data_IF_066568893911
#
_entry.id   IF_066568893911
#
_cell.length_a   1.000
_cell.length_b   1.000
_cell.length_c   1.000
_cell.angle_alpha   90.00
_cell.angle_beta   90.00
_cell.angle_gamma   90.00
#
_symmetry.space_group_name_H-M   'P 1'
#
loop_
_entity.id
_entity.type
_entity.pdbx_description
1 polymer ?
#
# COMPACT_ATOMS: atom_id res chain seq x y z
N UNK A 1 -23.86 9.22 54.24
CA UNK A 1 -24.32 8.32 52.87
C UNK A 1 -22.86 7.15 53.39
N UNK A 2 -22.91 6.36 53.31
CA UNK A 2 -21.93 4.77 53.34
C UNK A 2 -21.66 4.59 52.09
N UNK A 3 -20.70 4.81 51.53
CA UNK A 3 -20.15 4.08 50.00
C UNK A 3 -19.83 2.78 50.43
N UNK A 4 -20.64 1.89 49.73
CA UNK A 4 -20.61 0.43 49.82
C UNK A 4 -19.54 0.47 48.77
N UNK A 5 -18.18 1.04 48.96
CA UNK A 5 -17.28 0.83 48.00
C UNK A 5 -16.91 -0.94 47.92
N UNK A 6 -17.96 -1.65 47.01
CA UNK A 6 -17.48 -3.04 46.72
C UNK A 6 -16.50 -2.77 45.23
N UNK A 7 -15.13 -3.59 45.90
CA UNK A 7 -14.23 -3.88 45.38
C UNK A 7 -14.28 -4.37 43.69
N UNK A 8 -14.92 -3.73 42.57
CA UNK A 8 -15.84 -4.55 41.84
C UNK A 8 -14.40 -5.17 40.73
N UNK A 9 -14.76 -5.74 39.73
CA UNK A 9 -13.13 -6.52 38.65
C UNK A 9 -12.82 -5.50 37.83
N UNK A 10 -13.16 -4.17 37.70
CA UNK A 10 -12.55 -3.17 37.44
C UNK A 10 -11.22 -2.49 38.53
N UNK A 11 -11.38 -2.80 39.64
CA UNK A 11 -10.76 -2.50 40.79
C UNK A 11 -9.63 -3.54 40.97
N UNK A 12 -10.09 -4.66 41.12
CA UNK A 12 -8.95 -6.24 41.15
C UNK A 12 -7.85 -5.73 39.88
N UNK A 13 -8.69 -5.77 38.60
CA UNK A 13 -7.76 -5.58 37.31
C UNK A 13 -6.90 -4.35 37.35
N UNK A 14 -7.07 -2.81 37.56
CA UNK A 14 -6.20 -2.14 38.11
C UNK A 14 -5.04 -1.96 38.82
N UNK A 15 -5.38 -2.65 39.68
CA UNK A 15 -4.44 -3.09 41.27
C UNK A 15 -3.24 -4.18 40.11
N UNK A 16 -3.86 -5.29 39.50
CA UNK A 16 -3.13 -5.98 38.73
C UNK A 16 -1.98 -5.24 37.29
N UNK A 17 -3.05 -4.68 37.02
CA UNK A 17 -2.42 -3.86 35.91
C UNK A 17 -1.26 -3.03 36.54
N UNK A 18 -1.11 -2.21 37.83
CA UNK A 18 -0.34 -1.99 38.05
C UNK A 18 1.06 -2.17 38.87
N UNK A 19 0.62 -3.88 39.36
CA UNK A 19 1.44 -4.70 39.80
C UNK A 19 2.37 -4.86 38.68
N UNK A 20 1.75 -4.80 37.29
CA UNK A 20 2.70 -5.76 36.22
C UNK A 20 2.91 -4.83 35.38
N UNK A 21 2.64 -2.72 35.39
CA UNK A 21 3.14 -2.78 34.59
C UNK A 21 4.02 -2.36 33.86
N UNK A 22 5.53 -2.84 34.19
CA UNK A 22 6.64 -2.71 33.30
C UNK A 22 6.39 -4.08 32.11
N UNK A 23 5.87 -5.39 33.07
CA UNK A 23 5.83 -6.61 32.13
C UNK A 23 4.54 -6.14 31.01
N UNK A 24 3.63 -5.61 31.18
CA UNK A 24 2.55 -5.03 30.46
C UNK A 24 2.92 -3.77 29.25
N UNK A 25 3.71 -2.50 29.83
CA UNK A 25 4.46 -1.92 28.73
C UNK A 25 5.18 -2.45 27.79
N UNK A 26 6.20 -3.45 28.16
CA UNK A 26 7.16 -4.35 27.63
C UNK A 26 6.59 -4.89 26.53
N UNK A 27 5.14 -5.96 26.98
CA UNK A 27 4.45 -6.22 26.28
C UNK A 27 3.93 -5.65 24.98
N UNK A 28 3.22 -4.49 25.21
CA UNK A 28 2.74 -3.61 24.53
C UNK A 28 3.77 -3.10 23.40
N UNK A 29 4.83 -2.53 23.59
CA UNK A 29 5.83 -2.05 22.81
C UNK A 29 5.89 -3.04 21.89
N UNK A 30 6.46 -4.73 22.77
CA UNK A 30 6.97 -5.34 21.49
C UNK A 30 6.00 -5.43 20.53
N UNK A 31 4.72 -6.29 20.94
CA UNK A 31 3.51 -6.13 20.02
C UNK A 31 3.31 -5.47 18.71
N UNK A 32 3.50 -4.02 19.69
CA UNK A 32 3.33 -2.88 18.36
C UNK A 32 4.72 -2.57 17.35
N UNK A 33 5.71 -2.93 17.83
CA UNK A 33 6.89 -3.36 17.15
C UNK A 33 6.78 -4.72 15.86
N UNK A 34 5.84 -5.40 16.57
CA UNK A 34 6.29 -6.87 15.05
C UNK A 34 4.68 -6.03 14.41
N UNK A 35 3.77 -5.84 15.17
CA UNK A 35 2.61 -5.01 13.99
C UNK A 35 3.03 -4.09 13.24
N UNK A 36 4.41 -3.11 13.45
CA UNK A 36 4.92 -2.27 12.70
C UNK A 36 5.45 -2.72 11.33
N UNK A 37 6.27 -4.06 11.88
CA UNK A 37 7.04 -4.54 10.93
C UNK A 37 6.49 -5.07 9.66
N UNK A 38 5.29 -6.16 10.35
CA UNK A 38 4.23 -6.95 9.12
C UNK A 38 3.32 -5.55 9.12
N UNK A 39 2.43 -4.74 9.03
CA UNK A 39 2.14 -3.38 8.10
C UNK A 39 2.69 -3.14 7.07
N UNK A 40 3.79 -2.85 6.93
CA UNK A 40 4.84 -2.56 6.11
C UNK A 40 4.21 -3.28 4.74
N UNK A 41 4.20 -4.89 5.11
CA UNK A 41 3.72 -5.75 4.03
C UNK A 41 2.21 -5.79 3.77
N UNK A 42 1.68 -5.16 4.16
CA UNK A 42 -0.09 -4.81 4.15
C UNK A 42 -0.84 -4.53 2.96
N UNK A 43 0.17 -3.35 2.75
CA UNK A 43 -0.17 -2.79 1.02
C UNK A 43 0.22 -3.81 -0.12
N UNK A 44 0.65 -4.64 0.09
CA UNK A 44 0.80 -5.62 -1.32
C UNK A 44 0.50 -7.08 -1.01
N UNK A 45 -0.53 -7.09 -0.43
CA UNK A 45 -1.57 -7.78 0.02
C UNK A 45 -2.95 -7.18 -0.08
N UNK A 46 -3.17 -6.24 0.06
CA UNK A 46 -4.47 -5.18 0.07
C UNK A 46 -4.60 -4.69 -1.77
N UNK A 47 -3.82 -4.71 -2.27
CA UNK A 47 -3.42 -4.48 -3.73
C UNK A 47 -4.54 -5.38 -4.83
N UNK A 48 -5.36 -6.54 -4.28
CA UNK A 48 -6.71 -7.10 -5.31
C UNK A 48 -8.09 -5.94 -4.82
N UNK A 49 -8.17 -5.47 -6.04
CA UNK A 49 -9.18 -4.54 -5.89
C UNK A 49 -11.17 -5.02 -5.66
N UNK A 50 -10.72 -6.26 -5.56
CA UNK A 50 -12.04 -7.07 -5.44
C UNK A 50 -12.79 -7.11 -6.76
N UNK A 51 -12.48 -6.36 -7.60
CA UNK A 51 -13.22 -6.51 -8.81
C UNK A 51 -12.98 -7.19 -9.85
N UNK A 52 -11.62 -8.02 -10.06
CA UNK A 52 -11.89 -9.12 -10.42
C UNK A 52 -11.51 -10.05 -9.70
N UNK A 53 -12.30 -11.16 -9.72
CA UNK A 53 -12.32 -12.39 -9.13
C UNK A 53 -10.93 -13.22 -8.97
N UNK A 54 -10.13 -13.58 -8.37
CA UNK A 54 -8.94 -13.86 -9.04
C UNK A 54 -9.17 -15.86 -9.15
N UNK A 55 -8.71 -15.72 -10.68
CA UNK A 55 -9.42 -17.39 -10.94
C UNK A 55 -9.95 -17.57 -11.61
N UNK A 56 -10.87 -16.32 -11.95
CA UNK A 56 -12.02 -16.24 -12.97
C UNK A 56 -11.53 -16.19 -14.44
N UNK A 57 -12.11 -16.86 -15.51
CA UNK A 57 -12.11 -17.24 -16.66
C UNK A 57 -11.90 -16.01 -17.53
N UNK A 58 -12.36 -14.66 -16.88
CA UNK A 58 -11.18 -13.37 -17.47
C UNK A 58 -9.91 -12.71 -16.88
N UNK A 59 -9.97 -13.37 -15.46
CA UNK A 59 -8.33 -13.34 -15.21
C UNK A 59 -7.20 -14.68 -15.60
N UNK A 60 -7.88 -15.31 -16.26
CA UNK A 60 -6.93 -16.33 -16.79
C UNK A 60 -6.76 -15.43 -18.01
N UNK A 61 -7.75 -14.90 -18.85
CA UNK A 61 -7.51 -14.18 -20.31
C UNK A 61 -6.92 -13.14 -19.81
N UNK A 62 -6.88 -12.63 -19.28
CA UNK A 62 -6.17 -11.05 -19.49
C UNK A 62 -4.41 -11.64 -18.87
N UNK A 63 -4.13 -12.89 -17.24
CA UNK A 63 -2.71 -13.10 -17.50
C UNK A 63 -2.18 -13.66 -18.67
N UNK A 64 -2.74 -14.39 -19.45
CA UNK A 64 -2.38 -14.90 -20.74
C UNK A 64 -1.96 -13.95 -22.19
N UNK A 65 -3.03 -12.95 -21.93
CA UNK A 65 -2.76 -11.61 -22.82
C UNK A 65 -1.58 -10.68 -22.46
N UNK A 66 -0.98 -11.20 -20.83
CA UNK A 66 0.26 -10.48 -20.88
C UNK A 66 1.27 -10.91 -20.99
N UNK A 67 1.06 -12.24 -20.92
CA UNK A 67 2.29 -13.20 -21.53
C UNK A 67 2.71 -13.22 -22.60
N UNK A 68 1.44 -13.28 -23.70
CA UNK A 68 2.01 -13.79 -25.11
C UNK A 68 2.13 -12.11 -25.86
N UNK A 69 1.40 -11.06 -25.42
CA UNK A 69 1.37 -10.53 -25.80
C UNK A 69 2.15 -9.01 -25.65
N UNK A 70 2.63 -9.66 -24.51
CA UNK A 70 3.46 -8.50 -23.71
C UNK A 70 2.83 -7.24 -23.51
N UNK A 71 1.62 -7.26 -23.28
CA UNK A 71 0.95 -5.88 -22.80
C UNK A 71 1.39 -5.57 -21.48
N UNK A 72 2.08 -4.34 -21.79
CA UNK A 72 2.55 -3.41 -20.27
C UNK A 72 1.55 -2.95 -19.74
N UNK A 73 1.22 -4.07 -18.23
CA UNK A 73 0.21 -3.58 -17.00
C UNK A 73 -0.22 -2.14 -16.78
N UNK A 74 0.52 -0.94 -17.24
CA UNK A 74 0.56 0.02 -16.98
C UNK A 74 0.57 0.91 -18.30
N UNK A 75 -0.48 1.67 -19.03
CA UNK A 75 -0.21 2.62 -19.90
C UNK A 75 -0.01 4.15 -19.32
N UNK A 76 0.78 4.52 -19.33
CA UNK A 76 1.23 6.14 -18.89
C UNK A 76 1.29 7.00 -20.47
N UNK A 77 -0.04 7.49 -20.30
CA UNK A 77 0.03 8.78 -21.46
C UNK A 77 0.51 10.04 -20.82
N UNK A 78 1.75 10.61 -22.07
CA UNK A 78 2.30 11.97 -21.47
C UNK A 78 1.92 12.99 -22.73
N UNK A 79 1.73 13.92 -21.81
CA UNK A 79 1.25 15.50 -23.01
C UNK A 79 1.88 16.33 -23.38
N UNK A 80 2.52 16.35 -23.77
CA UNK A 80 3.80 17.38 -24.33
C UNK A 80 3.02 18.87 -24.58
N UNK A 81 3.36 19.85 -23.92
CA UNK A 81 2.37 21.14 -24.07
C UNK A 81 3.58 22.63 -24.41
N UNK A 82 3.86 23.48 -25.31
CA UNK A 82 4.64 24.44 -25.66
C UNK A 82 3.72 25.78 -25.84
N UNK A 83 4.14 27.07 -24.86
CA UNK A 83 3.68 28.46 -25.50
C UNK A 83 4.62 28.93 -26.42
N UNK A 84 5.99 28.79 -26.76
CA UNK A 84 6.83 29.32 -27.56
C UNK A 84 7.64 28.67 -28.55
N UNK A 85 7.35 27.15 -28.49
CA UNK A 85 8.20 26.04 -29.44
C UNK A 85 7.20 25.42 -30.11
N UNK A 86 7.44 25.34 -31.36
CA UNK A 86 6.77 24.58 -32.01
C UNK A 86 7.03 22.67 -32.38
N UNK A 87 6.24 22.40 -31.28
CA UNK A 87 6.82 20.95 -30.59
C UNK A 87 6.09 20.01 -31.54
N UNK A 88 5.46 20.21 -33.20
CA UNK A 88 5.18 19.22 -34.34
C UNK A 88 6.54 19.08 -35.44
N UNK A 89 7.32 20.51 -35.05
CA UNK A 89 8.95 20.60 -35.76
C UNK A 89 9.88 19.14 -35.23
N UNK A 90 9.98 18.59 -36.86
CA UNK A 90 10.88 17.07 -36.39
C UNK A 90 12.00 17.15 -35.38
N UNK A 91 12.61 18.49 -35.66
CA UNK A 91 13.95 18.39 -34.29
C UNK A 91 12.82 18.02 -33.29
N UNK A 92 12.08 18.85 -32.73
CA UNK A 92 11.31 19.00 -30.95
C UNK A 92 11.15 17.14 -31.17
N UNK A 93 10.25 16.95 -32.18
CA UNK A 93 9.72 15.54 -31.92
C UNK A 93 10.88 14.43 -31.67
N UNK A 94 11.83 14.70 -32.85
CA UNK A 94 13.27 13.89 -32.16
C UNK A 94 14.07 14.23 -30.83
N UNK A 95 13.78 14.89 -30.43
CA UNK A 95 14.45 15.19 -28.94
C UNK A 95 13.52 15.17 -27.88
N UNK A 96 11.82 15.13 -27.75
CA UNK A 96 11.21 13.94 -27.16
C UNK A 96 11.60 12.74 -27.25
N UNK A 97 11.27 12.11 -28.33
CA UNK A 97 11.59 10.42 -28.46
C UNK A 97 12.95 10.12 -28.16
N UNK A 98 14.06 11.31 -28.16
CA UNK A 98 15.30 10.80 -27.23
C UNK A 98 14.76 10.84 -25.77
N UNK A 99 14.63 11.37 -25.33
CA UNK A 99 14.29 11.48 -23.87
C UNK A 99 13.62 10.59 -23.44
N UNK A 100 12.68 9.81 -24.05
CA UNK A 100 11.79 8.24 -23.45
C UNK A 100 12.55 7.70 -23.79
N UNK A 101 13.89 7.05 -24.72
CA UNK A 101 14.67 5.70 -25.15
C UNK A 101 15.60 5.18 -23.86
N UNK A 102 15.68 6.39 -22.95
CA UNK A 102 16.13 6.63 -21.57
C UNK A 102 15.70 5.96 -20.36
N UNK A 103 14.03 5.90 -20.78
CA UNK A 103 13.45 5.25 -19.65
C UNK A 103 13.06 3.81 -20.13
N UNK A 104 13.23 3.19 -21.33
CA UNK A 104 12.83 1.83 -22.14
C UNK A 104 13.52 0.74 -21.24
N UNK A 105 13.91 1.14 -20.04
CA UNK A 105 14.39 0.05 -19.14
C UNK A 105 14.14 -1.13 -18.85
#
# INVERSE_FOLDING_TARGET
MREINKKGLFWHWGIKMYKFRWAIAIFWILLFILSAFFAQRLPDRLNDSGLNPRGSESDIGVSLMKKELRSSPSTITIVYTSRKLDLTSEKAMRDIIESLDKLKK
#
